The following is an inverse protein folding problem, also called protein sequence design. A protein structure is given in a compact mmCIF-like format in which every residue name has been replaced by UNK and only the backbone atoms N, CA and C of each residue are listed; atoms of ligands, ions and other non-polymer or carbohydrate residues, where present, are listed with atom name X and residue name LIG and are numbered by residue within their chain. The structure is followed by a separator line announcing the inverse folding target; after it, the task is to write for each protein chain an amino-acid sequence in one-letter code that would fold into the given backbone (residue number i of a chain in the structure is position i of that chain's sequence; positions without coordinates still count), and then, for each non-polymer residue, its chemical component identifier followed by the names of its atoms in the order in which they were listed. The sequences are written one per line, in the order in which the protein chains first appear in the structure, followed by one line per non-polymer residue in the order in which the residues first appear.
data_IF_522767301344
#
_entry.id   IF_522767301344
#
_cell.length_a   1.000
_cell.length_b   1.000
_cell.length_c   1.000
_cell.angle_alpha   90.00
_cell.angle_beta   90.00
_cell.angle_gamma   90.00
#
_symmetry.space_group_name_H-M   'P 1'
#
loop_
_entity.id
_entity.type
_entity.pdbx_description
1 polymer ?
#
# COMPACT_ATOMS: atom_id res chain seq x y z
N UNK A 1 3.36 21.91 21.60
CA UNK A 1 2.79 20.38 22.32
C UNK A 1 3.82 20.49 23.88
N UNK A 2 3.49 21.03 24.79
CA UNK A 2 3.81 20.66 26.33
C UNK A 2 4.33 19.86 26.78
N UNK A 3 5.64 19.45 26.66
CA UNK A 3 6.08 17.86 26.93
C UNK A 3 5.89 18.16 29.21
N UNK A 4 4.70 17.03 28.93
CA UNK A 4 4.72 16.99 30.71
C UNK A 4 6.03 15.68 31.35
N UNK A 5 6.93 16.70 31.99
CA UNK A 5 8.27 15.87 32.79
C UNK A 5 7.69 15.65 33.99
N UNK A 6 6.30 14.72 33.99
CA UNK A 6 6.24 14.13 35.30
C UNK A 6 7.12 12.42 35.29
N UNK A 7 7.83 12.19 36.14
CA UNK A 7 8.67 11.62 36.11
C UNK A 7 7.88 9.91 36.72
N UNK A 8 6.71 9.96 37.30
CA UNK A 8 6.09 9.25 37.11
C UNK A 8 5.40 8.64 35.67
N UNK A 9 5.02 9.34 34.95
CA UNK A 9 5.05 9.13 33.41
C UNK A 9 5.57 8.62 32.99
N UNK A 10 7.14 9.08 32.81
CA UNK A 10 8.28 8.10 32.29
C UNK A 10 8.62 6.91 32.86
N UNK A 11 7.86 6.53 34.22
CA UNK A 11 8.63 5.15 34.82
C UNK A 11 7.10 4.60 34.27
N UNK A 12 5.84 4.94 34.09
CA UNK A 12 4.61 3.86 33.79
C UNK A 12 4.93 4.04 32.38
N UNK A 13 5.83 4.66 31.18
CA UNK A 13 5.92 4.30 30.17
C UNK A 13 6.82 3.82 29.80
N UNK A 14 8.07 3.62 30.88
CA UNK A 14 9.40 2.72 30.95
C UNK A 14 8.62 1.33 30.89
N UNK A 15 7.81 1.18 31.94
CA UNK A 15 7.20 -0.60 32.33
C UNK A 15 6.14 -0.73 31.21
N UNK A 16 5.56 0.28 30.94
CA UNK A 16 4.62 -0.72 29.48
C UNK A 16 5.48 -0.89 28.43
N UNK A 17 6.20 -0.39 28.06
CA UNK A 17 7.26 -0.61 26.53
C UNK A 17 7.65 -1.88 26.78
N UNK A 18 8.54 -2.54 28.25
CA UNK A 18 8.81 -3.82 28.27
C UNK A 18 7.70 -4.92 28.33
N UNK A 19 6.28 -4.47 28.31
CA UNK A 19 5.34 -5.07 28.53
C UNK A 19 5.42 -5.73 26.92
N UNK A 20 5.35 -4.84 25.76
CA UNK A 20 4.95 -4.90 24.81
C UNK A 20 5.71 -6.08 23.78
N UNK A 21 4.99 -6.88 23.36
CA UNK A 21 5.54 -8.14 23.02
C UNK A 21 6.86 -7.61 21.83
N UNK A 22 8.14 -7.63 21.74
CA UNK A 22 9.15 -7.73 20.69
C UNK A 22 8.75 -8.31 19.58
N UNK A 23 7.51 -9.58 19.81
CA UNK A 23 7.35 -10.20 18.35
C UNK A 23 6.28 -9.25 17.51
N UNK A 24 5.78 -8.45 18.17
CA UNK A 24 4.94 -7.11 17.18
C UNK A 24 5.21 -6.39 16.83
N UNK A 25 6.75 -6.77 16.32
CA UNK A 25 7.65 -5.75 15.65
C UNK A 25 7.64 -6.46 14.42
N UNK A 26 6.68 -7.52 13.25
CA UNK A 26 6.51 -7.99 12.59
C UNK A 26 6.18 -6.48 11.51
N UNK A 27 6.51 -6.18 10.50
CA UNK A 27 6.29 -5.24 9.57
C UNK A 27 5.00 -5.88 9.55
N UNK A 28 3.88 -4.72 9.36
CA UNK A 28 2.53 -4.88 9.80
C UNK A 28 2.52 -5.16 8.36
N UNK A 29 2.68 -4.64 7.02
CA UNK A 29 2.64 -4.80 5.61
C UNK A 29 3.91 -6.30 5.08
N UNK A 30 4.36 -6.67 5.60
CA UNK A 30 5.38 -8.26 5.18
C UNK A 30 4.91 -9.11 4.47
N UNK A 31 3.32 -9.77 5.65
CA UNK A 31 2.37 -10.75 4.74
C UNK A 31 2.01 -9.89 3.20
N UNK A 32 1.64 -8.58 3.29
CA UNK A 32 0.87 -7.99 2.05
C UNK A 32 2.40 -7.97 1.04
N UNK A 33 3.39 -7.76 1.43
CA UNK A 33 4.89 -7.46 0.85
C UNK A 33 4.91 -8.80 -0.33
N UNK A 34 5.16 -9.87 0.90
CA UNK A 34 5.51 -11.02 -0.03
C UNK A 34 4.43 -11.65 -0.87
N UNK A 35 3.32 -11.23 -0.81
CA UNK A 35 2.03 -11.80 -2.02
C UNK A 35 2.16 -11.00 -3.06
N UNK A 36 2.49 -9.72 -2.95
CA UNK A 36 2.56 -8.63 -3.75
C UNK A 36 3.57 -8.34 -5.47
N UNK A 37 3.23 -8.00 -6.41
CA UNK A 37 4.03 -7.77 -6.84
C UNK A 37 3.88 -6.05 -7.90
N UNK A 38 4.64 -5.59 -8.65
CA UNK A 38 4.73 -4.34 -9.29
C UNK A 38 4.71 -4.31 -10.64
N UNK A 39 3.67 -3.91 -11.22
CA UNK A 39 3.55 -3.65 -12.53
C UNK A 39 3.54 -2.26 -12.95
N UNK A 40 4.56 -2.26 -14.27
CA UNK A 40 5.01 -0.64 -14.50
C UNK A 40 4.96 -0.56 -15.97
N UNK A 41 4.58 0.16 -16.34
CA UNK A 41 4.06 0.74 -17.87
C UNK A 41 2.86 0.79 -18.43
N UNK A 42 2.13 0.79 -17.18
CA UNK A 42 0.78 0.74 -17.44
C UNK A 42 -0.01 1.95 -17.33
N UNK A 43 -0.88 2.72 -18.54
CA UNK A 43 -1.15 4.02 -18.90
C UNK A 43 -1.88 4.87 -18.14
N UNK A 44 -1.47 5.64 -17.16
CA UNK A 44 -2.47 6.41 -16.31
C UNK A 44 -4.23 7.32 -16.91
N UNK A 45 -5.24 7.27 -16.15
CA UNK A 45 -6.52 7.35 -16.81
C UNK A 45 -5.69 9.45 -16.93
N UNK A 46 -6.79 10.30 -17.69
CA UNK A 46 -6.81 11.15 -17.76
C UNK A 46 -7.08 12.15 -16.63
N UNK A 47 -6.49 13.57 -16.16
CA UNK A 47 -7.08 13.98 -14.77
C UNK A 47 -8.28 14.51 -14.67
N UNK A 48 -9.37 14.23 -15.82
CA UNK A 48 -10.70 15.17 -15.42
C UNK A 48 -11.49 13.85 -15.63
N UNK A 49 -11.18 12.47 -15.40
CA UNK A 49 -12.20 10.86 -15.81
C UNK A 49 -12.60 11.36 -14.02
N UNK A 50 -13.56 10.66 -13.80
CA UNK A 50 -14.54 10.26 -12.65
C UNK A 50 -13.54 9.43 -12.06
N UNK A 51 -13.47 9.65 -10.01
CA UNK A 51 -12.52 8.04 -9.63
C UNK A 51 -12.92 6.92 -10.13
N UNK A 52 -14.46 6.47 -10.08
CA UNK A 52 -14.47 5.40 -10.14
C UNK A 52 -14.66 4.55 -11.71
N UNK A 53 -14.58 5.31 -12.94
CA UNK A 53 -14.03 5.19 -14.20
C UNK A 53 -12.53 5.27 -14.02
N UNK A 54 -11.26 5.49 -13.57
CA UNK A 54 -10.26 5.66 -13.11
C UNK A 54 -9.64 4.37 -12.31
N UNK A 55 -10.33 3.90 -11.92
CA UNK A 55 -10.32 2.30 -10.84
C UNK A 55 -10.69 1.16 -11.60
N UNK A 56 -11.96 1.26 -12.44
CA UNK A 56 -12.73 0.06 -13.54
C UNK A 56 -11.08 0.16 -14.46
N UNK A 57 -10.87 1.27 -15.01
CA UNK A 57 -10.00 1.34 -16.19
C UNK A 57 -8.57 0.71 -15.14
N UNK A 58 -8.15 0.75 -14.17
CA UNK A 58 -7.12 0.45 -14.03
C UNK A 58 -7.09 -1.32 -13.28
N UNK A 59 -7.92 -1.58 -13.22
CA UNK A 59 -8.63 -3.17 -12.97
C UNK A 59 -8.64 -4.08 -14.17
N UNK A 60 -9.12 -3.03 -15.38
CA UNK A 60 -9.58 -3.94 -16.62
C UNK A 60 -7.79 -4.18 -17.20
N UNK A 61 -7.23 -2.79 -17.28
CA UNK A 61 -5.67 -3.46 -17.84
C UNK A 61 -4.90 -3.96 -16.99
N UNK A 62 -4.81 -4.66 -15.49
CA UNK A 62 -4.46 -5.37 -14.48
C UNK A 62 -5.12 -6.95 -14.90
N UNK A 63 -6.45 -7.19 -15.39
CA UNK A 63 -7.38 -8.02 -16.00
C UNK A 63 -6.45 -8.66 -17.48
N UNK A 64 -6.29 -7.90 -18.24
CA UNK A 64 -5.51 -8.17 -19.46
C UNK A 64 -3.94 -8.50 -19.09
N UNK A 65 -3.40 -8.02 -17.92
CA UNK A 65 -1.54 -8.33 -17.77
C UNK A 65 -2.12 -10.10 -17.45
N UNK A 66 -2.70 -10.04 -16.42
CA UNK A 66 -3.27 -11.32 -15.51
C UNK A 66 -3.58 -12.97 -16.81
N UNK A 67 -4.44 -12.08 -17.87
CA UNK A 67 -4.41 -12.96 -18.68
C UNK A 67 -3.65 -13.36 -19.59
N UNK A 68 -2.75 -12.21 -20.20
CA UNK A 68 -1.78 -12.31 -21.03
C UNK A 68 -0.94 -13.27 -20.31
N UNK A 69 -0.74 -13.35 -18.78
CA UNK A 69 0.16 -14.49 -17.91
C UNK A 69 -0.49 -15.59 -17.62
N UNK A 70 -1.47 -15.92 -17.99
CA UNK A 70 -2.22 -16.82 -17.64
C UNK A 70 -2.62 -17.42 -16.66
N UNK A 71 -2.73 -15.94 -15.85
CA UNK A 71 -3.19 -16.00 -13.89
C UNK A 71 -4.16 -15.73 -13.77
N UNK A 72 -5.00 -17.41 -13.11
CA UNK A 72 -6.33 -17.09 -13.33
C UNK A 72 -6.49 -16.76 -11.29
N UNK A 73 -6.71 -15.26 -11.62
CA UNK A 73 -6.91 -14.88 -9.81
C UNK A 73 -7.72 -13.71 -10.14
N UNK A 74 -7.98 -13.54 -8.86
CA UNK A 74 -8.51 -11.58 -8.53
C UNK A 74 -7.92 -10.93 -7.75
N UNK A 75 -6.99 -9.67 -7.99
CA UNK A 75 -6.25 -9.44 -6.95
C UNK A 75 -7.20 -8.82 -5.54
N UNK A 76 -6.67 -8.64 -4.55
CA UNK A 76 -7.45 -8.05 -3.61
C UNK A 76 -6.86 -6.70 -3.00
N UNK A 77 -5.66 -6.17 -4.05
CA UNK A 77 -5.40 -4.68 -3.61
C UNK A 77 -4.93 -4.62 -4.92
N UNK A 78 -5.47 -3.70 -5.09
CA UNK A 78 -4.80 -2.58 -6.52
C UNK A 78 -4.80 -1.51 -6.25
N UNK A 79 -3.97 -0.89 -6.78
CA UNK A 79 -3.48 0.78 -6.52
C UNK A 79 -2.27 1.36 -7.26
N UNK A 80 -2.22 2.23 -7.80
CA UNK A 80 -0.75 3.13 -7.99
C UNK A 80 0.04 3.96 -6.81
N UNK A 81 0.91 3.23 -6.87
CA UNK A 81 1.95 3.66 -5.95
C UNK A 81 2.57 5.28 -6.38
N UNK A 82 3.36 5.89 -5.24
CA UNK A 82 3.59 7.10 -5.75
C UNK A 82 2.94 8.24 -5.83
N UNK A 83 3.42 9.28 -5.87
CA UNK A 83 2.72 10.85 -6.14
C UNK A 83 2.97 11.05 -8.01
N UNK A 84 1.45 11.97 -8.60
CA UNK A 84 1.25 11.63 -9.91
C UNK A 84 1.61 12.25 -10.39
N UNK A 85 2.12 12.06 -11.79
CA UNK A 85 3.36 12.22 -13.07
C UNK A 85 2.84 11.92 -14.26
N UNK A 86 2.52 13.31 -14.71
CA UNK A 86 2.21 14.01 -16.37
C UNK A 86 3.24 12.71 -16.93
N UNK A 87 4.31 12.69 -17.02
CA UNK A 87 5.46 12.46 -17.81
C UNK A 87 5.65 11.09 -17.59
N UNK A 88 5.11 10.20 -16.60
CA UNK A 88 5.87 8.66 -16.71
C UNK A 88 4.67 8.09 -15.47
N UNK A 89 3.49 6.83 -16.32
CA UNK A 89 2.91 6.25 -15.49
C UNK A 89 3.39 5.91 -13.64
N UNK A 90 2.66 5.77 -13.05
CA UNK A 90 3.15 4.87 -11.72
C UNK A 90 3.12 3.70 -11.81
N UNK A 91 3.94 3.37 -11.02
CA UNK A 91 3.86 1.55 -10.83
C UNK A 91 2.40 1.56 -10.11
N UNK A 92 2.13 0.30 -10.62
CA UNK A 92 0.93 -0.07 -9.97
C UNK A 92 1.12 -1.44 -8.82
N UNK A 93 0.94 -1.45 -7.39
CA UNK A 93 0.73 -2.55 -6.80
C UNK A 93 -0.35 -3.24 -6.82
N UNK A 94 -0.28 -4.89 -7.23
CA UNK A 94 -1.15 -6.14 -7.00
C UNK A 94 -0.79 -6.96 -6.24
N UNK A 95 -1.82 -7.02 -5.40
CA UNK A 95 -1.30 -7.88 -3.98
C UNK A 95 -2.67 -9.14 -4.29
#
# INVERSE_FOLDING_TARGET
MERSNDPGMERTLSILSKKIPKHAVEDPDSEKRCRSIVVSGLPAAECDVHFQDRQARLENQVSDVLEALKVECRPVELYRMGKFNPTHPRLVKVV
#
